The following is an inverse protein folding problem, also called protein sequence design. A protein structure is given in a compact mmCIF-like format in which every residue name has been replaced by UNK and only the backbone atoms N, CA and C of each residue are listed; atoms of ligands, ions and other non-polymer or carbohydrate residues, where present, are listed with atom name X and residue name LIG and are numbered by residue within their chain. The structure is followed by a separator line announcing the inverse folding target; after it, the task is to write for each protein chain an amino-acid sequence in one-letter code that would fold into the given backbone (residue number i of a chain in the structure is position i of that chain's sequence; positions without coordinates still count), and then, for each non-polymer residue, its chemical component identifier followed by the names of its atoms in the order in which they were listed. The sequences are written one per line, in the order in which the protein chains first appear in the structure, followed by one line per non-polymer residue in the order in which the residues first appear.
data_IF_133605139939
#
_entry.id   IF_133605139939
#
_cell.length_a   1.000
_cell.length_b   1.000
_cell.length_c   1.000
_cell.angle_alpha   90.00
_cell.angle_beta   90.00
_cell.angle_gamma   90.00
#
_symmetry.space_group_name_H-M   'P 1'
#
loop_
_entity.id
_entity.type
_entity.pdbx_description
1 polymer ?
#
# COMPACT_ATOMS: atom_id res chain seq x y z
N UNK A 1 7.86 0.95 6.60
CA UNK A 1 9.66 0.39 6.56
C UNK A 1 9.74 -0.65 7.58
N UNK A 2 9.58 -0.49 8.34
CA UNK A 2 9.63 -1.55 9.59
C UNK A 2 9.25 -2.71 9.68
N UNK A 3 8.10 -2.89 9.57
CA UNK A 3 7.48 -4.33 9.39
C UNK A 3 8.20 -5.24 7.55
N UNK A 4 8.01 -4.46 6.76
CA UNK A 4 8.63 -5.12 5.50
C UNK A 4 10.45 -5.61 5.96
N UNK A 5 10.75 -4.98 6.26
CA UNK A 5 11.89 -5.35 6.61
C UNK A 5 12.16 -5.98 7.76
N UNK A 6 11.57 -6.09 8.50
CA UNK A 6 11.61 -7.47 9.46
C UNK A 6 10.87 -9.14 8.47
N UNK A 7 10.16 -8.46 7.62
CA UNK A 7 9.75 -9.49 6.39
C UNK A 7 10.58 -9.89 5.75
N UNK A 8 11.94 -9.01 5.35
CA UNK A 8 13.00 -9.55 4.43
C UNK A 8 12.63 -9.35 3.03
N UNK A 9 11.55 -8.28 3.28
CA UNK A 9 11.17 -7.27 1.60
C UNK A 9 11.92 -5.83 1.78
N UNK A 10 12.72 -5.35 0.70
CA UNK A 10 12.66 -4.07 0.70
C UNK A 10 11.26 -3.40 0.41
N UNK A 11 10.80 -2.66 1.19
CA UNK A 11 9.94 -1.45 0.84
C UNK A 11 10.35 -0.60 -0.18
N UNK A 12 9.17 0.06 -1.56
CA UNK A 12 9.06 0.75 -2.08
C UNK A 12 7.78 2.01 -1.63
N UNK A 13 7.80 2.92 -2.05
CA UNK A 13 7.15 4.21 -2.17
C UNK A 13 5.84 3.61 -3.22
N UNK A 14 4.82 4.02 -3.20
CA UNK A 14 3.80 4.37 -4.67
C UNK A 14 2.67 5.17 -3.84
N UNK A 15 2.58 5.96 -5.02
CA UNK A 15 2.01 7.44 -4.94
C UNK A 15 0.77 7.15 -4.67
N UNK A 16 0.24 8.03 -3.66
CA UNK A 16 -1.31 8.46 -3.67
C UNK A 16 -1.84 9.08 -5.25
N UNK A 17 -2.42 8.30 -6.03
CA UNK A 17 -3.15 8.72 -7.45
C UNK A 17 -4.55 8.81 -7.44
N UNK A 18 -5.41 8.76 -6.43
CA UNK A 18 -6.81 8.85 -5.94
C UNK A 18 -7.49 7.39 -6.84
N UNK A 19 -7.10 6.52 -7.25
CA UNK A 19 -7.38 5.12 -7.60
C UNK A 19 -7.71 4.03 -6.56
N UNK A 20 -8.04 4.46 -5.31
CA UNK A 20 -8.35 4.19 -4.11
C UNK A 20 -9.33 4.14 -3.19
N UNK A 21 -9.77 3.69 -2.02
CA UNK A 21 -10.49 4.07 -1.30
C UNK A 21 -9.84 5.20 -0.13
N UNK A 22 -9.22 4.86 -0.13
CA UNK A 22 -8.19 6.38 0.62
C UNK A 22 -8.16 7.58 0.26
N UNK A 23 -8.61 7.71 -1.13
CA UNK A 23 -8.65 9.00 -1.56
C UNK A 23 -9.56 9.97 -1.02
N UNK A 24 -10.69 9.10 -0.52
CA UNK A 24 -11.78 10.56 0.12
C UNK A 24 -11.25 10.61 1.68
N UNK A 25 -10.41 9.74 2.53
CA UNK A 25 -9.62 10.10 3.63
C UNK A 25 -8.63 10.93 3.65
N UNK A 26 -7.83 11.08 2.13
CA UNK A 26 -6.70 11.89 1.95
C UNK A 26 -7.36 13.36 1.90
N UNK A 27 -8.35 13.50 0.84
CA UNK A 27 -9.41 14.73 0.32
C UNK A 27 -9.86 15.54 1.59
N UNK A 28 -10.36 14.45 2.86
CA UNK A 28 -10.57 15.36 4.00
C UNK A 28 -9.50 15.32 5.27
N UNK A 29 -7.94 15.31 4.93
CA UNK A 29 -7.37 16.05 5.27
C UNK A 29 -6.70 14.33 6.30
N UNK A 30 -7.54 12.90 6.09
CA UNK A 30 -7.24 12.25 7.42
C UNK A 30 -6.11 11.40 6.73
N UNK A 31 -5.05 11.27 7.69
CA UNK A 31 -3.60 10.67 7.35
C UNK A 31 -3.59 9.23 7.08
N UNK A 32 -3.56 8.62 5.91
CA UNK A 32 -3.67 7.61 5.37
C UNK A 32 -2.05 7.19 4.96
N UNK A 33 -2.69 5.67 4.51
CA UNK A 33 -1.44 4.94 4.47
C UNK A 33 -1.83 3.34 3.73
N UNK A 34 -1.04 2.68 3.16
CA UNK A 34 -1.60 1.38 2.81
C UNK A 34 -0.38 0.22 2.29
N UNK A 35 -0.97 -1.00 1.94
CA UNK A 35 0.17 -1.66 1.33
C UNK A 35 -0.56 -2.31 0.18
N UNK A 36 0.52 -2.40 -0.84
CA UNK A 36 0.21 -2.65 -2.17
C UNK A 36 1.39 -3.63 -3.34
N UNK A 37 0.68 -5.05 -3.79
CA UNK A 37 1.57 -5.88 -4.40
C UNK A 37 1.68 -5.18 -5.80
N UNK A 38 1.41 -4.11 -6.06
CA UNK A 38 0.76 -4.04 -7.48
C UNK A 38 -0.27 -4.74 -8.09
N UNK A 39 -0.31 -4.02 -9.84
CA UNK A 39 -1.35 -4.07 -10.34
C UNK A 39 -1.16 -4.20 -11.98
N UNK A 40 -1.61 -3.56 -12.72
CA UNK A 40 -1.35 -3.56 -14.40
C UNK A 40 0.33 -3.66 -14.79
N UNK A 41 0.94 -2.35 -13.65
CA UNK A 41 2.10 -1.94 -14.19
C UNK A 41 3.07 -2.82 -14.23
N UNK A 42 4.07 -2.96 -15.45
CA UNK A 42 5.06 -3.76 -15.31
C UNK A 42 6.36 -3.90 -14.28
N UNK A 43 6.45 -4.97 -14.13
CA UNK A 43 8.10 -4.96 -12.92
C UNK A 43 9.08 -4.59 -13.68
N UNK A 44 10.04 -3.63 -12.86
CA UNK A 44 10.90 -3.67 -13.90
C UNK A 44 12.03 -4.56 -13.46
N UNK A 45 13.62 -4.90 -13.95
CA UNK A 45 14.48 -5.81 -13.72
C UNK A 45 15.15 -5.67 -12.14
N UNK A 46 15.02 -4.00 -11.58
CA UNK A 46 15.44 -4.07 -10.70
C UNK A 46 14.45 -4.43 -9.17
N UNK A 47 13.30 -3.87 -9.81
CA UNK A 47 11.96 -4.96 -8.66
C UNK A 47 11.98 -6.03 -8.89
N UNK A 48 12.37 -6.88 -9.76
CA UNK A 48 12.34 -8.50 -9.66
C UNK A 48 13.53 -8.87 -9.13
N UNK A 49 14.92 -7.85 -9.33
CA UNK A 49 15.98 -8.23 -8.22
C UNK A 49 15.62 -8.35 -6.77
N UNK A 50 14.93 -6.87 -6.47
CA UNK A 50 14.05 -7.14 -4.76
C UNK A 50 13.39 -8.10 -4.17
N UNK A 51 12.53 -8.21 -5.41
CA UNK A 51 11.08 -9.10 -4.86
C UNK A 51 10.95 -10.67 -5.27
N UNK A 52 11.68 -11.36 -6.59
CA UNK A 52 11.18 -11.99 -8.04
C UNK A 52 10.64 -12.06 -8.81
N UNK A 53 10.29 -13.08 -9.05
CA UNK A 53 8.87 -12.51 -10.03
C UNK A 53 9.80 -12.41 -11.70
N UNK A 54 8.52 -12.37 -12.86
CA UNK A 54 9.63 -11.67 -14.44
C UNK A 54 9.40 -10.42 -14.70
N UNK A 55 10.71 -10.03 -14.82
CA UNK A 55 10.97 -8.31 -15.26
C UNK A 55 10.03 -8.26 -17.04
N UNK A 56 9.71 -7.42 -16.62
CA UNK A 56 8.58 -6.94 -17.73
C UNK A 56 7.16 -7.46 -18.05
N UNK A 57 6.89 -8.26 -17.00
CA UNK A 57 5.53 -8.88 -16.49
C UNK A 57 4.93 -7.90 -15.67
N UNK A 58 3.48 -7.85 -15.82
CA UNK A 58 2.75 -6.98 -14.88
C UNK A 58 2.78 -7.67 -13.37
N UNK A 59 2.64 -6.58 -12.54
CA UNK A 59 2.69 -7.25 -11.03
C UNK A 59 1.05 -8.43 -11.05
N UNK A 60 0.43 -8.06 -11.79
CA UNK A 60 -1.01 -8.74 -11.85
C UNK A 60 -1.18 -8.83 -13.37
N UNK A 61 -0.98 -10.14 -13.65
CA UNK A 61 -1.36 -10.10 -15.31
C UNK A 61 -3.08 -10.49 -15.44
N UNK A 62 -3.50 -10.30 -14.43
CA UNK A 62 -5.31 -10.67 -14.23
C UNK A 62 -5.73 -9.46 -13.77
N UNK A 63 -5.21 -8.51 -13.23
CA UNK A 63 -5.52 -7.28 -13.21
C UNK A 63 -6.93 -6.88 -14.24
N UNK A 64 -8.33 -6.84 -13.70
CA UNK A 64 -9.81 -6.62 -14.39
C UNK A 64 -9.65 -7.43 -15.46
N UNK A 65 -9.53 -8.57 -15.11
CA UNK A 65 -9.78 -10.00 -16.28
C UNK A 65 -10.43 -10.97 -15.60
N UNK A 66 -11.56 -11.85 -16.35
CA UNK A 66 -12.27 -13.13 -15.87
C UNK A 66 -11.59 -14.20 -15.01
N UNK A 67 -9.94 -13.65 -15.06
CA UNK A 67 -8.86 -14.96 -15.09
C UNK A 67 -8.27 -14.42 -13.54
N UNK A 68 -8.88 -13.46 -13.30
CA UNK A 68 -8.62 -12.69 -11.75
C UNK A 68 -9.34 -13.73 -10.73
N UNK A 69 -8.95 -14.84 -10.51
CA UNK A 69 -9.41 -16.07 -9.21
C UNK A 69 -8.27 -16.44 -8.37
N UNK A 70 -8.84 -17.24 -7.33
CA UNK A 70 -8.03 -17.47 -6.30
C UNK A 70 -7.02 -18.25 -6.79
N UNK A 71 -6.84 -19.29 -7.79
CA UNK A 71 -5.46 -19.64 -8.45
C UNK A 71 -4.52 -18.98 -8.42
N UNK A 72 -5.12 -17.68 -8.75
CA UNK A 72 -3.88 -16.16 -9.32
C UNK A 72 -3.01 -15.87 -8.17
N UNK A 73 -3.29 -16.05 -7.03
CA UNK A 73 -3.04 -15.73 -5.44
C UNK A 73 -1.47 -16.19 -5.38
N UNK A 74 -0.79 -15.25 -5.11
CA UNK A 74 0.80 -15.61 -4.67
C UNK A 74 0.71 -15.59 -3.23
N UNK A 75 0.35 -16.60 -2.34
CA UNK A 75 0.53 -16.86 -1.20
C UNK A 75 1.63 -15.70 -0.35
N UNK A 76 2.91 -15.80 -1.02
CA UNK A 76 3.49 -14.70 -0.49
C UNK A 76 3.78 -13.76 -0.03
N UNK A 77 3.06 -13.04 -0.92
CA UNK A 77 2.82 -11.45 -0.31
C UNK A 77 1.55 -11.64 0.01
N UNK A 78 0.27 -12.12 0.19
CA UNK A 78 -0.60 -12.29 0.62
C UNK A 78 -0.37 -12.07 1.70
N UNK A 79 0.46 -13.17 2.45
CA UNK A 79 1.07 -13.50 3.99
C UNK A 79 1.33 -12.44 4.19
N UNK A 80 1.91 -11.48 3.49
CA UNK A 80 3.61 -10.63 3.75
C UNK A 80 2.19 -9.06 4.24
N UNK A 81 1.74 -8.90 3.43
CA UNK A 81 1.09 -8.00 3.22
C UNK A 81 -0.37 -7.91 4.22
N UNK A 82 -0.90 -8.64 4.50
CA UNK A 82 -2.13 -9.20 5.92
C UNK A 82 -1.29 -8.93 7.12
N UNK A 83 -0.14 -9.80 7.26
CA UNK A 83 0.67 -9.79 8.48
C UNK A 83 0.70 -8.14 8.54
N UNK A 84 1.53 -7.15 7.33
CA UNK A 84 1.62 -5.95 7.67
C UNK A 84 0.36 -4.87 8.05
N UNK A 85 -0.63 -5.42 7.49
CA UNK A 85 -1.73 -4.49 8.11
C UNK A 85 -2.26 -4.75 9.15
N UNK A 86 -1.92 -5.62 9.97
CA UNK A 86 -2.05 -5.86 11.72
C UNK A 86 -0.92 -5.59 12.02
N UNK A 87 0.10 -5.11 11.82
CA UNK A 87 1.37 -4.69 12.58
C UNK A 87 1.07 -3.48 12.63
N UNK A 88 0.94 -2.51 11.07
CA UNK A 88 -0.01 -1.02 11.56
C UNK A 88 -1.00 -0.59 12.16
N UNK A 89 -2.10 -1.53 12.51
CA UNK A 89 -3.46 -1.30 13.15
C UNK A 89 -2.09 -1.41 14.52
N UNK A 90 -1.91 -2.68 15.01
CA UNK A 90 -1.22 -2.82 16.21
C UNK A 90 0.02 -1.63 17.10
N UNK A 91 0.52 -1.09 15.83
CA UNK A 91 0.96 -0.12 16.11
C UNK A 91 0.66 0.99 16.74
N UNK A 92 -0.32 1.81 15.53
CA UNK A 92 -0.97 3.11 15.53
C UNK A 92 -2.40 2.91 17.02
N UNK A 93 -2.57 1.74 17.25
CA UNK A 93 -4.10 1.76 17.89
C UNK A 93 -3.09 2.10 19.55
N UNK A 94 -1.76 1.75 19.88
CA UNK A 94 -1.13 2.07 21.24
C UNK A 94 -0.94 3.54 21.19
N UNK A 95 -0.38 4.20 20.21
CA UNK A 95 0.54 5.29 20.21
C UNK A 95 0.50 5.85 18.91
N UNK A 96 -0.45 7.30 18.91
CA UNK A 96 -0.25 8.03 17.67
C UNK A 96 1.07 9.04 17.39
N UNK A 97 1.62 9.49 18.12
CA UNK A 97 2.54 10.34 18.44
C UNK A 97 4.23 10.23 18.13
N UNK A 98 4.65 10.74 18.17
CA UNK A 98 6.61 10.62 17.93
C UNK A 98 6.51 10.77 16.35
N UNK A 99 7.77 10.50 15.45
CA UNK A 99 8.61 10.76 14.22
C UNK A 99 7.47 10.42 13.16
N UNK A 100 6.49 9.26 13.20
CA UNK A 100 5.91 8.49 12.68
C UNK A 100 4.40 8.87 12.99
N UNK A 101 4.09 9.73 14.11
CA UNK A 101 2.84 10.10 14.75
C UNK A 101 1.93 10.70 13.45
N UNK A 102 0.78 10.58 14.25
CA UNK A 102 -0.68 10.82 13.25
C UNK A 102 -0.89 12.52 13.82
N UNK A 103 -0.72 13.56 12.75
CA UNK A 103 -0.19 15.02 13.28
C UNK A 103 -2.39 15.10 14.22
N UNK A 104 -2.25 16.25 15.13
CA UNK A 104 -3.85 16.55 15.38
C UNK A 104 -4.56 16.95 14.24
N UNK A 105 -5.88 17.15 14.57
CA UNK A 105 -6.93 17.27 13.46
C UNK A 105 -6.63 18.71 12.98
N UNK A 106 -5.77 19.80 13.97
CA UNK A 106 -6.06 21.08 13.48
C UNK A 106 -4.83 21.01 12.58
N UNK A 107 -3.60 20.51 12.72
CA UNK A 107 -2.59 20.08 12.08
C UNK A 107 -2.76 19.87 10.65
N UNK A 108 -3.58 19.06 10.15
CA UNK A 108 -3.97 18.19 8.93
C UNK A 108 -4.43 19.60 8.02
N UNK A 109 -4.13 18.66 6.66
CA UNK A 109 -4.04 19.40 5.36
C UNK A 109 -5.63 19.09 4.65
N UNK A 110 -6.44 19.81 4.72
CA UNK A 110 -7.96 19.39 3.95
C UNK A 110 -8.55 19.90 2.50
N UNK A 111 -8.68 19.52 1.75
CA UNK A 111 -9.19 19.20 0.37
C UNK A 111 -10.73 20.40 1.10
N UNK A 112 -10.69 21.35 0.52
CA UNK A 112 -12.06 22.27 0.34
C UNK A 112 -13.21 21.39 -0.33
N UNK A 113 -14.13 20.95 0.37
CA UNK A 113 -15.50 20.50 -0.53
C UNK A 113 -16.19 21.34 -1.62
N UNK A 114 -15.51 22.00 -2.40
CA UNK A 114 -16.71 22.74 -3.23
C UNK A 114 -17.20 22.11 -3.58
N UNK A 115 -19.01 22.48 -3.60
CA UNK A 115 -20.01 21.93 -4.01
C UNK A 115 -19.94 22.36 -5.55
N UNK A 116 -19.89 21.03 -6.64
CA UNK A 116 -20.04 21.41 -7.57
C UNK A 116 -21.47 21.33 -8.44
#
# INVERSE_FOLDING_TARGET
MAYLKSAGKTAQDTSFDGRSDYDGFTQAGIPSGGLFSGAENKKSEEQAKLWGGTPGEPFDPNYHKKTDTLDQIDRTPLGILGGGVAYAVGLYAQDLSGRNGVPIREDRTRHVITTS
#
